data_IF_742417897755
#
_entry.id   IF_742417897755
#
_cell.length_a   1.000
_cell.length_b   1.000
_cell.length_c   1.000
_cell.angle_alpha   90.00
_cell.angle_beta   90.00
_cell.angle_gamma   90.00
#
_symmetry.space_group_name_H-M   'P 1'
#
loop_
_entity.id
_entity.type
_entity.pdbx_description
1 polymer ?
#
# COMPACT_ATOMS: atom_id res chain seq x y z
N UNK A 1 1.50 -14.02 -5.50
CA UNK A 1 0.33 -13.44 -4.31
C UNK A 1 0.86 -12.19 -3.68
N UNK A 2 0.38 -11.07 -3.34
CA UNK A 2 0.96 -10.06 -2.72
C UNK A 2 -0.20 -9.65 -1.42
N UNK A 3 0.52 -9.34 -0.39
CA UNK A 3 -0.30 -8.65 0.38
C UNK A 3 -0.44 -7.76 1.11
N UNK A 4 -1.86 -7.03 1.12
CA UNK A 4 -2.41 -5.59 1.29
C UNK A 4 -1.66 -5.14 3.14
N UNK A 5 -1.04 -4.03 2.96
CA UNK A 5 -0.23 -3.76 3.61
C UNK A 5 -0.99 -3.51 5.25
N UNK A 6 -1.64 -2.70 4.72
CA UNK A 6 -3.30 -2.47 6.16
C UNK A 6 -3.48 -3.86 6.64
N UNK A 7 -3.62 -4.30 6.09
CA UNK A 7 -5.31 -5.45 6.46
C UNK A 7 -4.51 -6.94 6.27
N UNK A 8 -3.48 -7.15 5.62
CA UNK A 8 -3.01 -8.36 5.55
C UNK A 8 -3.44 -9.19 4.71
N UNK A 9 -4.66 -8.91 4.00
CA UNK A 9 -4.87 -9.90 2.86
C UNK A 9 -4.76 -9.91 1.62
N UNK A 10 -4.47 -11.81 1.52
CA UNK A 10 -3.73 -11.85 0.26
C UNK A 10 -3.73 -11.98 -1.29
N UNK A 11 -3.58 -11.50 -2.20
CA UNK A 11 -4.49 -11.19 -3.95
C UNK A 11 -3.58 -12.16 -4.62
N UNK A 12 -4.04 -12.86 -5.22
CA UNK A 12 -3.49 -13.17 -6.68
C UNK A 12 -3.32 -12.07 -7.77
N UNK A 13 -2.37 -11.87 -8.13
CA UNK A 13 -2.16 -10.84 -9.28
C UNK A 13 -1.43 -11.79 -10.36
N UNK A 14 -1.19 -11.31 -11.37
CA UNK A 14 -0.94 -11.74 -12.97
C UNK A 14 0.67 -11.03 -12.65
N UNK A 15 1.70 -12.25 -12.69
CA UNK A 15 2.88 -12.08 -12.86
C UNK A 15 3.43 -10.94 -13.45
N UNK A 16 3.17 -10.57 -14.81
CA UNK A 16 3.53 -9.51 -14.98
C UNK A 16 2.90 -7.85 -14.67
N UNK A 17 2.10 -7.90 -13.98
CA UNK A 17 2.17 -6.69 -12.89
C UNK A 17 2.77 -6.88 -11.98
N UNK A 18 4.01 -8.10 -11.83
CA UNK A 18 5.05 -7.70 -10.12
C UNK A 18 6.02 -7.19 -11.25
N UNK A 19 6.47 -7.63 -12.53
CA UNK A 19 7.64 -7.11 -13.22
C UNK A 19 8.25 -5.55 -12.96
N UNK A 20 8.05 -4.88 -12.33
CA UNK A 20 7.65 -3.62 -11.88
C UNK A 20 8.17 -3.13 -10.56
N UNK A 21 7.56 -4.25 -9.37
CA UNK A 21 7.97 -4.14 -8.23
C UNK A 21 9.60 -4.75 -8.02
N UNK A 22 10.34 -4.34 -7.10
CA UNK A 22 11.91 -5.03 -6.15
C UNK A 22 10.47 -6.21 -5.34
N UNK A 23 11.09 -7.05 -5.08
CA UNK A 23 10.85 -8.45 -4.38
C UNK A 23 10.90 -8.00 -2.94
N UNK A 24 12.09 -6.78 -2.77
CA UNK A 24 12.05 -5.88 -1.50
C UNK A 24 12.08 -4.52 -1.46
N UNK A 25 11.47 -3.80 -0.55
CA UNK A 25 11.73 -2.76 -0.60
C UNK A 25 12.59 -1.90 0.33
N UNK A 26 13.47 -2.35 0.68
CA UNK A 26 14.80 -2.18 1.28
C UNK A 26 14.67 -1.57 2.70
N UNK A 27 13.82 -2.27 2.84
CA UNK A 27 13.40 -1.60 4.48
C UNK A 27 14.36 -2.26 5.61
N UNK A 28 15.05 -1.37 6.20
CA UNK A 28 16.02 -1.61 7.17
C UNK A 28 15.47 -1.28 8.16
N UNK A 29 15.62 -2.31 9.30
CA UNK A 29 15.29 -1.84 10.82
C UNK A 29 15.73 -0.34 11.19
N UNK A 30 16.22 0.15 10.63
CA UNK A 30 16.55 1.97 11.00
C UNK A 30 15.65 2.63 10.43
N UNK A 31 15.10 2.10 9.27
CA UNK A 31 14.08 2.95 8.60
C UNK A 31 12.68 2.92 9.18
N UNK A 32 12.49 2.01 9.26
CA UNK A 32 11.59 1.35 10.51
C UNK A 32 11.60 2.43 11.94
N UNK A 33 12.37 2.34 12.03
CA UNK A 33 12.57 3.11 14.06
C UNK A 33 12.33 4.53 13.85
N UNK A 34 12.92 4.91 12.68
CA UNK A 34 12.88 6.55 12.30
C UNK A 34 11.66 6.56 11.65
N UNK A 35 10.68 6.11 11.11
CA UNK A 35 9.59 6.50 10.39
C UNK A 35 8.69 6.48 11.45
N UNK A 36 8.82 5.86 12.42
CA UNK A 36 7.67 5.56 13.79
C UNK A 36 7.84 6.06 14.32
N UNK A 37 9.59 7.27 14.70
CA UNK A 37 9.60 8.07 15.82
C UNK A 37 8.81 9.32 15.06
N UNK A 38 8.98 9.35 13.80
CA UNK A 38 8.29 10.82 13.12
C UNK A 38 7.00 10.65 13.13
N UNK A 39 6.15 10.02 14.23
CA UNK A 39 4.98 9.92 14.43
C UNK A 39 3.77 9.87 13.54
N UNK A 40 4.19 10.23 12.41
CA UNK A 40 3.31 10.46 11.40
C UNK A 40 1.56 9.77 11.66
N UNK A 41 0.86 10.93 12.38
CA UNK A 41 -0.57 10.89 12.87
C UNK A 41 -1.25 11.10 10.90
N UNK A 42 -1.21 10.73 10.21
CA UNK A 42 -2.11 10.83 8.91
C UNK A 42 -3.11 10.29 9.13
N UNK A 43 -4.49 11.57 10.33
CA UNK A 43 -5.63 12.17 10.45
C UNK A 43 -5.80 12.37 8.83
N UNK A 44 -6.46 11.18 8.61
CA UNK A 44 -7.29 11.44 7.22
C UNK A 44 -8.75 12.27 7.84
N UNK A 45 -8.46 13.41 7.66
CA UNK A 45 -9.71 14.81 7.98
C UNK A 45 -11.18 14.44 7.66
N UNK A 46 -11.23 14.31 5.81
CA UNK A 46 -12.22 13.72 5.00
C UNK A 46 -11.86 13.36 3.97
N UNK A 47 -12.72 11.99 3.26
CA UNK A 47 -12.39 11.76 2.00
C UNK A 47 -13.57 12.88 1.35
N UNK A 48 -12.65 13.85 0.43
CA UNK A 48 -13.28 14.33 -0.35
C UNK A 48 -13.26 14.09 -1.96
N UNK A 49 -14.69 14.03 -2.51
CA UNK A 49 -14.91 14.10 -4.07
C UNK A 49 -13.99 13.15 -4.59
N UNK A 50 -14.26 11.86 -3.83
CA UNK A 50 -14.46 10.33 -4.79
C UNK A 50 -15.07 10.04 -5.57
N UNK A 51 -14.44 9.68 -6.46
CA UNK A 51 -15.27 9.11 -8.02
C UNK A 51 -14.85 7.61 -7.91
N UNK A 52 -16.18 7.06 -7.62
CA UNK A 52 -15.64 5.45 -8.07
C UNK A 52 -15.57 5.29 -10.03
N UNK A 53 -14.79 4.73 -9.73
CA UNK A 53 -13.97 4.02 -11.51
C UNK A 53 -15.13 3.40 -12.17
N UNK A 54 -15.98 4.14 -13.06
CA UNK A 54 -17.16 3.10 -13.99
C UNK A 54 -16.99 1.84 -14.62
N UNK A 55 -15.28 1.78 -14.81
CA UNK A 55 -15.17 0.28 -15.14
C UNK A 55 -14.74 -0.39 -14.13
N UNK A 56 -14.77 -0.09 -12.22
CA UNK A 56 -15.32 -0.76 -11.42
C UNK A 56 -16.19 -1.73 -11.10
N UNK A 57 -17.39 -1.21 -12.23
CA UNK A 57 -18.74 -1.70 -11.52
C UNK A 57 -18.95 -2.39 -13.09
N UNK A 58 -18.66 -4.21 -12.64
CA UNK A 58 -19.57 -4.86 -13.71
C UNK A 58 -19.09 -5.12 -14.99
#
# INVERSE_FOLDING_TARGET
MVAHVLTGEEYEVHSSRLKHYCADFGTTAEIREHVAAQGIVLGVRAIVGHRYDPAAKG
#
